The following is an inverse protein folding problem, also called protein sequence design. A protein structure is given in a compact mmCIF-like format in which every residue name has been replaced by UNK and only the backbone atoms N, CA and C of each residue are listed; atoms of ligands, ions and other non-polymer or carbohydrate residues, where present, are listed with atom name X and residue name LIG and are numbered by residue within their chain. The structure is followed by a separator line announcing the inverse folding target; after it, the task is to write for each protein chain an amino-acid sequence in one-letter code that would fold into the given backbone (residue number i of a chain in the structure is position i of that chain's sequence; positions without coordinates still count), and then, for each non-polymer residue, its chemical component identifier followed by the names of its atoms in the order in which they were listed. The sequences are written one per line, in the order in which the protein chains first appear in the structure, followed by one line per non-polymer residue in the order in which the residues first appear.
data_IF_114118621855
#
_entry.id   IF_114118621855
#
_cell.length_a   1.000
_cell.length_b   1.000
_cell.length_c   1.000
_cell.angle_alpha   90.00
_cell.angle_beta   90.00
_cell.angle_gamma   90.00
#
_symmetry.space_group_name_H-M   'P 1'
#
loop_
_entity.id
_entity.type
_entity.pdbx_description
1 polymer ?
#
# COMPACT_ATOMS: atom_id res chain seq x y z
N UNK A 1 31.02 -18.13 -3.00
CA UNK A 1 30.53 -16.90 -2.79
C UNK A 1 31.65 -15.72 -2.96
N UNK A 2 31.36 -14.76 -3.76
CA UNK A 2 31.75 -13.26 -3.78
C UNK A 2 32.42 -12.80 -2.97
N UNK A 3 33.55 -12.28 -2.36
CA UNK A 3 33.46 -11.84 -0.64
C UNK A 3 33.75 -10.16 -0.69
N UNK A 4 33.02 -9.91 -2.16
CA UNK A 4 33.61 -8.22 -2.25
C UNK A 4 32.55 -7.60 -1.46
N UNK A 5 32.78 -6.57 -0.68
CA UNK A 5 31.89 -5.18 0.29
C UNK A 5 31.46 -4.37 -0.83
N UNK A 6 30.19 -3.82 -1.12
CA UNK A 6 29.17 -2.58 -1.68
C UNK A 6 29.34 -1.83 -1.03
N UNK A 7 30.11 -0.51 -1.19
CA UNK A 7 28.27 0.41 0.36
C UNK A 7 26.94 0.65 -0.71
N UNK A 8 26.68 0.67 0.45
CA UNK A 8 24.80 0.67 0.04
C UNK A 8 24.80 1.63 -0.63
N UNK A 9 25.23 3.18 -1.48
CA UNK A 9 25.21 3.85 -2.01
C UNK A 9 25.48 3.86 -3.42
N UNK A 10 26.29 2.58 -3.50
CA UNK A 10 27.04 1.27 -4.70
C UNK A 10 25.72 0.92 -5.45
N UNK A 11 24.91 0.15 -4.59
CA UNK A 11 24.00 -0.72 -4.55
C UNK A 11 22.72 -0.13 -4.98
N UNK A 12 22.54 1.10 -4.48
CA UNK A 12 21.39 2.12 -5.07
C UNK A 12 20.97 2.78 -6.29
N UNK A 13 22.20 3.12 -6.31
CA UNK A 13 22.69 3.86 -7.37
C UNK A 13 22.93 2.68 -8.91
N UNK A 14 23.54 1.50 -8.73
CA UNK A 14 23.14 0.64 -9.74
C UNK A 14 21.67 -0.37 -9.67
N UNK A 15 20.71 -0.31 -8.87
CA UNK A 15 19.85 -1.03 -9.24
C UNK A 15 18.85 -0.02 -9.70
N UNK A 16 18.72 1.42 -9.44
CA UNK A 16 18.17 2.12 -10.14
C UNK A 16 18.01 2.35 -11.30
N UNK A 17 19.40 2.18 -11.93
CA UNK A 17 19.55 1.52 -13.58
C UNK A 17 18.98 0.28 -14.11
N UNK A 18 18.43 -0.16 -13.43
CA UNK A 18 17.70 -1.52 -13.98
C UNK A 18 15.90 -1.08 -14.59
N UNK A 19 16.39 -0.56 -15.66
CA UNK A 19 14.43 -0.20 -16.47
C UNK A 19 14.30 -1.73 -16.52
N UNK A 20 12.88 -2.04 -16.89
CA UNK A 20 12.53 -3.04 -17.55
C UNK A 20 12.88 -3.53 -19.03
N UNK A 21 13.27 -2.61 -19.76
CA UNK A 21 14.27 -3.09 -20.73
C UNK A 21 15.71 -3.92 -20.63
N UNK A 22 16.26 -3.04 -19.63
CA UNK A 22 17.59 -3.28 -19.37
C UNK A 22 17.24 -4.68 -18.44
N UNK A 23 16.34 -5.08 -18.04
CA UNK A 23 15.80 -6.13 -17.43
C UNK A 23 15.91 -7.59 -18.14
N UNK A 24 14.70 -7.02 -19.44
CA UNK A 24 14.12 -8.14 -20.42
C UNK A 24 15.50 -8.31 -21.15
N UNK A 25 16.57 -7.27 -21.92
CA UNK A 25 17.79 -7.04 -22.59
C UNK A 25 19.08 -8.57 -21.55
N UNK A 26 18.75 -8.48 -20.17
CA UNK A 26 19.63 -9.54 -19.34
C UNK A 26 19.19 -11.02 -19.39
N UNK A 27 17.79 -11.10 -19.44
CA UNK A 27 16.97 -12.22 -19.46
C UNK A 27 17.03 -12.87 -20.88
N UNK A 28 17.37 -12.21 -21.72
CA UNK A 28 17.17 -12.49 -22.97
C UNK A 28 18.86 -13.41 -23.03
N UNK A 29 19.82 -12.72 -22.85
CA UNK A 29 20.99 -13.47 -22.93
C UNK A 29 21.02 -14.28 -21.66
N UNK A 30 20.62 -14.55 -21.12
CA UNK A 30 20.50 -15.21 -19.97
C UNK A 30 19.98 -16.97 -20.16
N UNK A 31 18.91 -16.87 -21.14
CA UNK A 31 17.69 -17.69 -21.38
C UNK A 31 18.95 -18.30 -23.11
N UNK A 32 19.23 -16.85 -23.25
CA UNK A 32 19.86 -17.93 -25.02
C UNK A 32 20.86 -19.04 -24.42
N UNK A 33 21.48 -17.91 -23.36
CA UNK A 33 23.17 -18.94 -22.79
C UNK A 33 23.01 -20.35 -22.25
N UNK A 34 21.94 -20.39 -20.85
CA UNK A 34 20.89 -21.41 -20.26
C UNK A 34 20.59 -22.74 -21.60
N UNK A 35 19.98 -21.71 -22.75
CA UNK A 35 20.07 -23.15 -24.00
C UNK A 35 20.87 -23.83 -24.73
N UNK A 36 21.90 -22.90 -24.79
CA UNK A 36 23.24 -23.11 -25.25
C UNK A 36 23.64 -24.51 -24.29
N UNK A 37 23.58 -24.30 -23.36
CA UNK A 37 24.36 -25.08 -22.35
C UNK A 37 23.60 -26.53 -22.24
N UNK A 38 22.28 -26.63 -21.96
CA UNK A 38 21.45 -27.80 -22.38
C UNK A 38 21.67 -28.20 -23.80
N UNK A 39 21.91 -27.42 -24.58
CA UNK A 39 22.29 -28.07 -25.83
C UNK A 39 23.54 -29.25 -26.04
N UNK A 40 24.70 -28.30 -25.07
CA UNK A 40 25.74 -29.10 -25.19
C UNK A 40 25.96 -30.14 -24.16
N UNK A 41 25.14 -30.49 -23.11
CA UNK A 41 25.21 -31.43 -21.81
C UNK A 41 24.21 -32.43 -22.32
N UNK A 42 23.17 -31.78 -22.96
CA UNK A 42 21.70 -33.15 -23.05
C UNK A 42 21.41 -33.10 -24.74
N UNK A 43 21.98 -32.85 -25.60
CA UNK A 43 21.76 -33.28 -27.12
C UNK A 43 20.48 -33.94 -27.03
N UNK A 44 20.46 -35.29 -26.79
CA UNK A 44 19.16 -35.67 -26.62
C UNK A 44 17.75 -35.69 -26.42
N UNK A 45 17.86 -34.65 -25.12
CA UNK A 45 16.64 -34.16 -24.43
C UNK A 45 16.30 -32.35 -24.96
N UNK A 46 17.32 -31.87 -25.96
CA UNK A 46 17.37 -30.75 -26.43
C UNK A 46 16.68 -30.26 -27.87
N UNK A 47 15.34 -29.78 -27.70
CA UNK A 47 14.44 -29.33 -28.70
C UNK A 47 14.84 -27.49 -29.38
N UNK A 48 14.86 -27.84 -30.83
CA UNK A 48 14.50 -26.16 -31.09
C UNK A 48 13.40 -25.74 -31.20
N UNK A 49 12.10 -26.84 -31.15
CA UNK A 49 10.88 -26.09 -31.01
C UNK A 49 10.82 -25.78 -29.57
N UNK A 50 10.70 -24.47 -29.33
CA UNK A 50 10.09 -23.66 -27.95
C UNK A 50 8.74 -23.94 -27.90
N UNK A 51 8.46 -24.93 -26.94
CA UNK A 51 7.27 -25.35 -26.05
C UNK A 51 7.25 -24.20 -24.63
N UNK A 52 6.27 -23.38 -24.78
CA UNK A 52 5.88 -22.07 -24.17
C UNK A 52 4.75 -22.14 -23.28
N UNK A 53 4.55 -22.33 -21.74
CA UNK A 53 3.43 -22.61 -20.95
C UNK A 53 3.30 -20.81 -20.18
N UNK A 54 2.41 -20.87 -20.06
CA UNK A 54 1.63 -19.59 -18.92
C UNK A 54 1.42 -19.49 -17.88
N UNK A 55 1.57 -19.18 -16.94
CA UNK A 55 1.09 -19.25 -15.65
C UNK A 55 1.09 -17.94 -14.76
N UNK A 56 0.10 -17.73 -14.14
CA UNK A 56 0.00 -16.07 -13.34
C UNK A 56 -0.46 -16.30 -11.97
N UNK A 57 0.09 -15.88 -10.97
CA UNK A 57 0.53 -15.68 -9.59
C UNK A 57 -0.16 -13.96 -9.32
N UNK A 58 -0.13 -14.18 -8.10
CA UNK A 58 -0.18 -12.67 -6.98
C UNK A 58 0.92 -12.51 -6.56
N UNK A 59 2.12 -11.35 -6.66
CA UNK A 59 2.97 -11.04 -5.92
C UNK A 59 2.82 -10.33 -4.78
N UNK A 60 2.40 -10.84 -3.85
CA UNK A 60 2.03 -9.98 -2.48
C UNK A 60 2.80 -9.15 -2.04
N UNK A 61 2.12 -8.05 -1.93
CA UNK A 61 2.60 -6.31 -1.81
C UNK A 61 2.24 -6.87 0.25
N UNK A 62 3.86 -6.01 0.87
CA UNK A 62 3.51 -5.29 2.13
C UNK A 62 2.76 -4.87 2.85
N UNK A 63 1.54 -5.41 2.97
CA UNK A 63 0.70 -4.67 3.37
C UNK A 63 -0.09 -5.40 4.52
N UNK A 64 -0.73 -5.13 5.64
CA UNK A 64 -1.55 -5.44 6.27
C UNK A 64 -3.32 -5.32 5.97
N UNK A 65 -3.89 -6.09 6.38
CA UNK A 65 -5.85 -6.51 5.84
C UNK A 65 -5.99 -4.93 5.89
N UNK A 66 -6.37 -4.44 4.93
CA UNK A 66 -6.90 -2.96 4.43
C UNK A 66 -8.31 -3.29 5.15
N UNK A 67 -8.51 -2.57 6.22
CA UNK A 67 -9.77 -1.60 6.72
C UNK A 67 -9.58 0.25 6.54
N UNK A 68 -10.85 0.36 6.31
CA UNK A 68 -10.95 1.95 6.02
C UNK A 68 -10.34 2.78 7.50
N UNK A 69 -10.44 1.97 9.03
CA UNK A 69 -10.22 2.21 9.87
C UNK A 69 -8.42 2.53 10.75
N UNK A 70 -8.12 1.44 9.91
CA UNK A 70 -6.47 0.98 9.68
C UNK A 70 -5.96 2.24 8.61
N UNK A 71 -6.16 2.14 7.44
CA UNK A 71 -6.02 2.75 6.61
C UNK A 71 -5.93 4.53 7.04
N UNK A 72 -7.35 5.09 7.75
CA UNK A 72 -7.56 5.96 8.51
C UNK A 72 -6.57 6.62 9.37
N UNK A 73 -6.31 5.47 10.09
CA UNK A 73 -4.94 5.37 11.30
C UNK A 73 -3.47 5.95 10.60
N UNK A 74 -3.16 4.95 9.44
CA UNK A 74 -2.02 5.21 9.05
C UNK A 74 -1.67 6.29 7.86
N UNK A 75 -2.59 6.92 7.49
CA UNK A 75 -3.13 8.41 6.81
C UNK A 75 -2.49 9.55 7.82
N UNK A 76 -3.45 8.93 9.01
CA UNK A 76 -3.23 10.04 10.07
C UNK A 76 -1.84 10.43 10.63
N UNK A 77 -1.94 9.26 11.13
CA UNK A 77 -0.31 9.35 11.32
C UNK A 77 1.18 9.97 10.72
N UNK A 78 0.68 9.90 9.38
CA UNK A 78 1.46 10.42 8.53
C UNK A 78 1.65 11.65 8.69
N UNK A 79 0.09 12.22 8.01
CA UNK A 79 -0.25 13.53 8.35
C UNK A 79 0.28 14.27 9.33
N UNK A 80 0.13 14.01 10.84
CA UNK A 80 0.50 14.18 11.98
C UNK A 80 2.23 14.60 12.25
N UNK A 81 2.48 13.13 12.24
CA UNK A 81 4.17 13.14 12.16
C UNK A 81 5.19 13.84 10.86
N UNK A 82 4.48 14.69 9.78
CA UNK A 82 5.19 14.96 8.67
C UNK A 82 5.24 16.79 9.06
N UNK A 83 3.72 17.35 9.67
CA UNK A 83 3.48 18.57 10.60
C UNK A 83 4.70 18.56 11.59
N UNK A 84 4.33 17.63 12.66
CA UNK A 84 4.89 17.79 13.91
C UNK A 84 6.55 18.01 13.36
N UNK A 85 7.01 17.24 12.52
CA UNK A 85 8.77 17.64 12.11
C UNK A 85 8.57 19.23 11.84
N UNK A 86 8.21 19.19 10.71
CA UNK A 86 8.24 20.66 9.98
C UNK A 86 7.99 21.81 10.96
N UNK A 87 7.18 21.49 12.00
CA UNK A 87 7.00 22.66 13.30
C UNK A 87 8.27 22.65 14.25
N UNK A 88 8.42 21.48 14.54
CA UNK A 88 10.14 21.18 15.26
C UNK A 88 11.08 21.86 14.74
N UNK A 89 11.40 21.93 13.90
CA UNK A 89 12.33 22.56 12.76
C UNK A 89 12.52 24.02 13.18
N UNK A 90 11.38 24.32 12.78
CA UNK A 90 10.75 26.00 12.84
C UNK A 90 10.79 26.40 14.23
N UNK A 91 10.90 25.56 15.68
CA UNK A 91 10.60 26.54 16.48
C UNK A 91 8.80 26.65 16.93
N UNK A 92 7.99 25.89 16.08
CA UNK A 92 6.79 26.34 16.03
C UNK A 92 5.84 25.15 17.30
N UNK A 93 5.23 25.81 17.87
CA UNK A 93 4.50 25.14 19.23
C UNK A 93 3.22 24.23 18.88
N UNK A 94 2.87 24.72 17.35
CA UNK A 94 1.17 24.03 17.09
C UNK A 94 1.29 22.15 17.12
N UNK A 95 2.07 21.72 17.10
CA UNK A 95 2.52 20.32 17.00
C UNK A 95 3.54 19.81 17.71
N UNK A 96 3.79 19.75 19.02
CA UNK A 96 4.61 19.96 20.45
C UNK A 96 4.30 18.22 20.46
N UNK A 97 2.86 18.28 20.71
CA UNK A 97 2.32 16.96 21.17
C UNK A 97 1.92 15.94 19.75
N UNK A 98 2.81 16.28 18.65
CA UNK A 98 2.51 15.24 17.77
C UNK A 98 1.98 13.92 17.63
N UNK A 99 2.87 13.28 18.23
CA UNK A 99 3.34 11.80 18.97
C UNK A 99 2.19 11.12 20.24
N UNK A 100 1.94 12.59 20.60
CA UNK A 100 0.68 11.96 21.84
C UNK A 100 -0.52 11.96 21.06
N UNK A 101 -0.54 12.38 19.94
CA UNK A 101 -1.97 12.75 19.12
C UNK A 101 -2.55 11.45 18.08
N UNK A 102 -1.12 11.40 17.55
CA UNK A 102 -1.19 10.09 16.74
C UNK A 102 -1.50 8.39 17.81
N UNK A 103 -0.73 8.84 18.79
CA UNK A 103 -0.95 7.90 19.91
C UNK A 103 -2.97 7.44 20.14
N UNK A 104 -3.07 8.69 20.58
CA UNK A 104 -4.31 9.14 20.99
C UNK A 104 -5.39 8.43 20.05
N UNK A 105 -5.45 8.68 18.73
CA UNK A 105 -5.84 8.41 17.60
C UNK A 105 -5.97 6.63 17.61
N UNK A 106 -4.55 6.65 18.10
CA UNK A 106 -4.21 4.46 17.49
C UNK A 106 -5.07 3.86 18.87
N UNK A 107 -5.14 4.51 19.87
CA UNK A 107 -6.32 3.68 21.18
C UNK A 107 -7.63 3.90 20.16
N UNK A 108 -8.15 5.18 19.84
CA UNK A 108 -9.21 5.19 19.21
C UNK A 108 -9.75 4.05 18.31
N UNK A 109 -9.05 3.36 17.35
CA UNK A 109 -8.46 2.56 16.23
C UNK A 109 -8.75 1.43 17.02
N UNK A 110 -7.94 1.23 17.85
CA UNK A 110 -7.64 -0.13 19.01
C UNK A 110 -9.50 -0.25 19.76
N UNK A 111 -10.29 0.25 20.16
CA UNK A 111 -11.23 0.59 20.67
C UNK A 111 -12.14 -0.08 19.50
N UNK A 112 -12.11 0.17 18.59
CA UNK A 112 -13.21 0.51 17.05
C UNK A 112 -12.78 -1.30 16.74
N UNK A 113 -11.72 -1.88 16.52
CA UNK A 113 -10.69 -2.91 16.20
C UNK A 113 -11.98 -4.28 17.19
N UNK A 114 -11.72 -3.95 18.36
CA UNK A 114 -12.48 -4.95 19.69
C UNK A 114 -14.08 -4.89 19.69
N UNK A 115 -14.56 -3.84 18.95
CA UNK A 115 -16.63 -3.58 18.72
C UNK A 115 -16.76 -4.41 18.20
N UNK A 116 -17.30 -5.61 18.26
CA UNK A 116 -18.01 -6.88 17.67
C UNK A 116 -19.21 -6.28 17.36
N UNK A 117 -20.52 -6.66 16.34
CA UNK A 117 -21.86 -6.50 16.28
C UNK A 117 -22.55 -7.47 17.14
N UNK A 118 -23.48 -7.30 17.43
CA UNK A 118 -23.91 -8.38 18.61
C UNK A 118 -24.82 -9.33 17.99
N UNK A 119 -24.87 -10.73 17.97
CA UNK A 119 -25.30 -11.62 17.56
C UNK A 119 -26.81 -12.10 18.42
N UNK A 120 -27.16 -11.10 19.32
CA UNK A 120 -28.30 -11.18 19.77
C UNK A 120 -29.88 -11.48 19.09
N UNK A 121 -30.66 -12.39 19.03
CA UNK A 121 -32.00 -12.02 18.99
C UNK A 121 -32.80 -11.01 19.13
N UNK A 122 -32.61 -10.43 20.49
CA UNK A 122 -33.32 -8.84 20.79
C UNK A 122 -33.04 -8.07 19.90
N UNK A 123 -34.00 -6.75 19.60
CA UNK A 123 -33.49 -5.87 18.71
C UNK A 123 -33.12 -4.74 19.66
N UNK A 124 -33.58 -4.78 20.81
CA UNK A 124 -33.35 -3.57 21.75
C UNK A 124 -31.78 -3.69 22.22
N UNK A 125 -31.09 -4.82 21.95
CA UNK A 125 -29.69 -4.86 21.99
C UNK A 125 -28.90 -5.08 21.37
N UNK A 126 -29.55 -5.15 20.19
CA UNK A 126 -29.12 -4.87 19.09
C UNK A 126 -28.52 -3.62 18.85
N UNK A 127 -29.66 -2.77 18.53
CA UNK A 127 -29.89 -1.32 18.42
C UNK A 127 -28.74 -0.54 19.03
N UNK A 128 -28.84 -0.83 20.70
CA UNK A 128 -27.75 0.02 21.67
C UNK A 128 -26.52 -0.49 21.03
N UNK A 129 -26.12 -1.90 20.95
CA UNK A 129 -24.62 -1.87 20.56
C UNK A 129 -24.08 -1.31 19.29
N UNK A 130 -25.21 -1.32 17.84
CA UNK A 130 -25.06 -0.51 16.91
C UNK A 130 -24.79 0.62 16.97
N UNK A 131 -25.56 1.45 18.03
CA UNK A 131 -25.26 2.85 18.45
C UNK A 131 -23.56 3.15 19.10
N UNK A 132 -23.45 2.43 19.82
CA UNK A 132 -22.15 2.32 20.38
C UNK A 132 -21.14 1.94 19.30
N UNK A 133 -21.00 1.18 18.00
CA UNK A 133 -20.29 0.94 17.21
C UNK A 133 -20.31 2.74 16.29
N UNK A 134 -21.30 3.05 16.29
CA UNK A 134 -21.45 4.19 15.67
C UNK A 134 -20.68 5.42 15.77
N UNK A 135 -21.21 5.79 17.56
CA UNK A 135 -20.42 6.72 17.92
C UNK A 135 -18.73 6.30 18.50
N UNK A 136 -18.44 5.52 18.61
CA UNK A 136 -16.94 5.13 18.45
C UNK A 136 -16.62 5.14 17.36
N UNK A 137 -17.09 5.22 15.79
CA UNK A 137 -16.46 5.82 14.87
C UNK A 137 -16.56 6.99 14.30
N UNK A 138 -17.59 8.12 14.82
CA UNK A 138 -17.89 9.52 15.00
C UNK A 138 -16.64 9.89 15.94
N UNK A 139 -16.73 10.05 17.00
CA UNK A 139 -15.14 10.34 18.31
C UNK A 139 -13.69 9.81 17.11
N UNK A 140 -14.07 8.79 16.18
CA UNK A 140 -12.28 8.12 15.74
C UNK A 140 -12.50 9.64 14.48
N UNK A 141 -13.68 9.66 13.69
CA UNK A 141 -13.35 10.35 12.45
C UNK A 141 -13.75 12.30 13.15
N UNK A 142 -13.88 12.46 13.84
CA UNK A 142 -14.13 13.87 14.56
C UNK A 142 -12.87 13.76 15.12
N UNK A 143 -12.22 13.85 16.01
CA UNK A 143 -10.19 13.78 15.97
C UNK A 143 -9.42 13.45 15.09
N UNK A 144 -9.84 12.82 13.92
CA UNK A 144 -9.05 12.82 12.63
C UNK A 144 -9.16 14.10 11.66
N UNK A 145 -10.56 14.57 11.52
CA UNK A 145 -10.65 15.76 11.17
C UNK A 145 -10.15 16.75 11.42
N UNK A 146 -10.16 17.05 12.89
CA UNK A 146 -9.85 18.02 13.65
C UNK A 146 -7.89 17.81 13.46
N UNK A 147 -7.39 17.01 13.08
CA UNK A 147 -6.23 16.89 12.92
C UNK A 147 -5.95 17.51 11.23
N UNK A 148 -6.89 16.78 10.39
CA UNK A 148 -6.83 16.99 8.73
C UNK A 148 -7.11 19.13 9.11
N UNK A 149 -7.79 19.67 10.08
CA UNK A 149 -7.57 21.09 9.50
C UNK A 149 -6.60 21.56 10.41
N UNK A 150 -5.93 21.30 11.24
CA UNK A 150 -5.08 21.79 11.38
C UNK A 150 -3.69 21.83 10.67
N UNK A 151 -3.67 20.62 10.36
CA UNK A 151 -2.69 19.96 9.19
C UNK A 151 -2.57 21.00 7.45
N UNK A 152 -3.89 21.48 7.17
CA UNK A 152 -4.26 22.52 6.33
C UNK A 152 -3.53 23.68 6.77
N UNK A 153 -3.61 24.19 7.81
CA UNK A 153 -3.24 25.55 8.54
C UNK A 153 -1.74 25.42 8.23
N UNK A 154 -0.97 24.49 8.99
CA UNK A 154 0.04 24.41 8.93
C UNK A 154 1.08 23.80 7.51
N UNK A 155 0.19 23.69 6.73
CA UNK A 155 0.85 22.86 5.15
C UNK A 155 0.79 24.42 4.28
N UNK A 156 -0.51 25.40 4.51
CA UNK A 156 -0.78 26.76 4.14
C UNK A 156 0.52 27.83 4.64
N UNK A 157 0.90 27.39 6.27
CA UNK A 157 2.12 28.57 6.49
C UNK A 157 3.11 27.81 5.86
N UNK A 158 3.41 26.88 5.61
CA UNK A 158 4.93 26.13 4.83
C UNK A 158 4.77 26.22 3.33
N UNK A 159 3.89 26.92 2.43
CA UNK A 159 3.50 27.13 1.12
C UNK A 159 4.78 28.03 0.71
N UNK A 160 5.00 29.39 1.45
CA UNK A 160 5.73 30.00 0.71
C UNK A 160 7.16 29.45 0.32
N UNK A 161 7.45 29.07 1.78
CA UNK A 161 9.02 28.51 2.26
C UNK A 161 9.31 26.98 1.31
N UNK A 162 8.20 26.49 0.78
CA UNK A 162 8.22 25.19 0.04
C UNK A 162 8.53 25.66 -1.99
N UNK A 163 8.32 26.99 -1.79
CA UNK A 163 8.89 27.93 -3.25
C UNK A 163 10.18 27.84 -3.59
N UNK A 164 10.80 27.82 -2.58
CA UNK A 164 12.50 27.76 -2.47
C UNK A 164 13.40 26.63 -2.04
N UNK A 165 12.03 25.86 -1.39
CA UNK A 165 13.03 24.56 -0.63
C UNK A 165 12.53 23.56 -1.22
N UNK A 166 13.33 22.71 -1.85
CA UNK A 166 12.59 21.16 -2.85
C UNK A 166 12.50 20.66 -1.87
N UNK A 167 13.26 20.09 -0.96
CA UNK A 167 12.80 19.29 0.30
C UNK A 167 11.69 19.11 0.65
N UNK A 168 11.85 20.70 1.79
CA UNK A 168 10.20 20.87 1.66
C UNK A 168 9.03 20.61 0.35
N UNK A 169 9.28 20.67 -0.20
CA UNK A 169 8.20 20.77 -1.53
C UNK A 169 8.21 19.85 -2.00
N UNK A 170 8.80 18.43 -1.68
CA UNK A 170 8.35 16.63 -1.71
C UNK A 170 7.48 16.38 -0.76
N UNK A 171 8.27 17.14 0.82
CA UNK A 171 7.25 17.12 2.01
C UNK A 171 6.19 17.06 1.92
N UNK A 172 5.84 18.35 1.36
CA UNK A 172 4.43 19.08 1.46
C UNK A 172 3.38 18.02 0.48
N UNK A 173 3.83 17.70 -0.74
CA UNK A 173 3.36 16.66 -1.55
C UNK A 173 2.92 15.81 -1.13
N UNK A 174 4.24 15.05 -0.51
CA UNK A 174 3.86 13.72 0.74
C UNK A 174 2.30 13.85 1.53
N UNK A 175 2.69 14.87 2.29
CA UNK A 175 1.25 15.47 3.05
C UNK A 175 0.25 15.97 2.73
N UNK A 176 0.25 16.20 1.47
CA UNK A 176 -1.14 16.30 0.55
C UNK A 176 -1.41 15.03 0.04
N UNK A 177 -0.88 14.04 -0.71
CA UNK A 177 -1.19 13.03 -0.68
C UNK A 177 -1.77 11.86 0.83
N UNK A 178 -1.17 12.33 1.48
CA UNK A 178 -1.69 11.68 3.24
C UNK A 178 -3.07 11.91 3.76
N UNK A 179 -3.04 13.78 3.52
CA UNK A 179 -4.23 14.29 3.72
C UNK A 179 -5.63 13.65 2.78
N UNK A 180 -5.21 13.76 1.67
CA UNK A 180 -6.13 13.04 0.69
C UNK A 180 -6.52 11.88 0.80
N UNK A 181 -5.63 10.89 0.84
CA UNK A 181 -6.18 9.74 1.69
C UNK A 181 -6.66 9.06 2.88
N UNK A 182 -6.58 10.02 4.06
CA UNK A 182 -7.37 10.37 5.17
C UNK A 182 -8.68 10.49 4.92
N UNK A 183 -9.00 11.76 4.07
CA UNK A 183 -10.61 12.55 3.72
C UNK A 183 -11.30 11.05 3.52
N UNK A 184 -10.54 10.44 1.99
CA UNK A 184 -11.53 9.62 1.30
C UNK A 184 -11.71 8.63 2.57
N UNK A 185 -10.41 8.10 3.98
CA UNK A 185 -11.61 6.75 4.83
C UNK A 185 -12.19 7.65 5.56
N UNK A 186 -12.33 9.29 6.09
CA UNK A 186 -13.26 9.42 6.79
C UNK A 186 -14.68 9.43 5.64
N UNK A 187 -14.47 9.59 5.16
CA UNK A 187 -15.71 9.42 3.72
C UNK A 187 -16.30 8.03 3.69
N UNK A 188 -15.30 6.74 3.43
CA UNK A 188 -15.60 5.78 3.22
C UNK A 188 -16.23 5.27 5.14
N UNK A 189 -15.35 5.61 5.75
CA UNK A 189 -15.73 5.31 7.27
C UNK A 189 -17.24 5.64 7.34
N UNK A 190 -17.85 6.81 7.01
CA UNK A 190 -19.03 7.52 7.74
C UNK A 190 -20.18 7.05 6.31
N UNK A 191 -19.79 6.66 4.99
CA UNK A 191 -20.92 6.07 4.51
C UNK A 191 -21.15 4.73 4.76
N UNK A 192 -20.13 3.73 5.20
CA UNK A 192 -20.20 2.25 5.20
C UNK A 192 -21.12 2.13 6.98
N UNK A 193 -20.51 3.16 7.83
CA UNK A 193 -20.81 3.01 9.29
C UNK A 193 -22.20 3.75 9.72
N UNK A 194 -22.26 4.88 9.73
CA UNK A 194 -23.04 5.93 9.51
C UNK A 194 -24.17 5.86 8.61
N UNK A 195 -24.13 5.96 7.64
CA UNK A 195 -24.94 5.87 6.33
C UNK A 195 -25.91 4.35 5.93
N UNK A 196 -24.94 3.35 6.36
CA UNK A 196 -25.17 1.79 5.65
C UNK A 196 -24.98 1.66 4.49
N UNK A 197 -24.27 3.14 3.56
CA UNK A 197 -23.65 2.63 2.28
C UNK A 197 -23.04 1.56 2.35
N UNK A 198 -22.77 0.68 0.53
CA UNK A 198 -21.73 -0.41 0.25
C UNK A 198 -21.00 0.75 -0.69
N UNK A 199 -19.29 0.52 0.29
CA UNK A 199 -18.61 1.38 -0.88
C UNK A 199 -18.62 0.34 -2.31
N UNK A 200 -18.66 0.47 -3.40
CA UNK A 200 -17.89 0.39 -4.47
C UNK A 200 -16.88 0.18 -4.67
N UNK A 201 -16.01 -1.61 -5.41
CA UNK A 201 -14.84 -1.55 -5.13
C UNK A 201 -13.99 -0.98 -6.01
N UNK A 202 -14.24 -0.37 -6.75
CA UNK A 202 -13.22 0.59 -7.65
C UNK A 202 -13.16 1.90 -6.84
N UNK A 203 -13.53 2.45 -5.55
CA UNK A 203 -13.34 3.38 -4.87
C UNK A 203 -12.44 2.99 -3.87
N UNK A 204 -12.48 1.75 -3.42
CA UNK A 204 -11.40 1.41 -2.58
C UNK A 204 -10.05 1.69 -2.58
N UNK A 205 -9.48 1.60 -1.77
CA UNK A 205 -7.45 1.85 -1.67
C UNK A 205 -7.20 0.74 -0.76
N UNK A 206 -6.33 -0.30 -1.33
CA UNK A 206 -6.24 -1.13 -0.02
C UNK A 206 -4.40 -1.20 0.50
N UNK A 207 -4.10 -0.06 0.00
CA UNK A 207 -3.01 0.49 0.55
C UNK A 207 -2.27 2.08 0.56
N UNK A 208 -2.32 2.74 1.57
CA UNK A 208 -1.45 3.45 1.18
C UNK A 208 -0.43 4.03 0.97
N UNK A 209 0.92 3.04 0.93
CA UNK A 209 1.87 3.14 1.03
C UNK A 209 2.28 2.29 -0.10
N UNK A 210 1.45 1.19 -0.88
CA UNK A 210 1.63 0.94 -1.78
C UNK A 210 0.21 0.61 -2.41
N UNK A 211 -0.03 2.03 -3.21
CA UNK A 211 -1.27 2.30 -3.90
C UNK A 211 -1.45 1.25 -5.27
N UNK A 212 -0.40 0.50 -5.62
CA UNK A 212 -0.49 -0.68 -6.78
C UNK A 212 -1.21 -2.20 -6.32
N UNK A 213 -1.27 -1.83 -5.03
CA UNK A 213 -2.12 -3.02 -4.09
C UNK A 213 -3.63 -3.69 -4.85
N UNK A 214 -3.89 -4.62 -5.13
CA UNK A 214 -4.92 -4.72 -5.36
C UNK A 214 -5.33 -6.02 -4.38
N UNK A 215 -6.99 -6.09 -4.79
CA UNK A 215 -7.49 -7.27 -3.95
C UNK A 215 -8.25 -8.08 -5.13
N UNK A 216 -7.30 -9.25 -5.31
CA UNK A 216 -7.25 -9.95 -5.82
C UNK A 216 -8.40 -11.71 -5.23
N UNK A 217 -9.15 -12.29 -5.75
CA UNK A 217 -9.78 -13.46 -5.75
C UNK A 217 -9.28 -14.54 -6.40
N UNK A 218 -8.85 -15.64 -6.32
CA UNK A 218 -8.28 -16.38 -7.38
C UNK A 218 -9.08 -17.65 -7.18
N UNK A 219 -10.19 -17.92 -5.94
CA UNK A 219 -10.99 -19.56 -5.85
C UNK A 219 -10.49 -20.25 -5.07
N UNK A 220 -8.70 -19.91 -4.95
CA UNK A 220 -7.96 -20.96 -3.98
C UNK A 220 -8.83 -21.73 -3.07
N UNK A 221 -8.56 -23.16 -3.02
CA UNK A 221 -9.25 -23.49 -1.45
C UNK A 221 -8.53 -22.94 -0.45
N UNK A 222 -8.82 -22.76 0.39
CA UNK A 222 -8.12 -21.49 1.73
C UNK A 222 -7.67 -20.92 1.73
N UNK A 223 -7.61 -20.05 0.36
CA UNK A 223 -7.18 -18.41 0.27
C UNK A 223 -8.43 -17.89 -0.32
N UNK A 224 -8.77 -17.25 0.50
CA UNK A 224 -10.29 -16.39 -0.07
C UNK A 224 -9.68 -15.09 -0.90
N UNK A 225 -8.57 -14.47 -0.31
CA UNK A 225 -8.13 -12.99 -1.08
C UNK A 225 -6.69 -12.83 -0.98
N UNK A 226 -5.64 -12.42 -2.26
CA UNK A 226 -4.68 -12.42 -1.85
C UNK A 226 -4.20 -10.84 -2.38
N UNK A 227 -3.89 -10.24 -1.72
CA UNK A 227 -3.29 -8.86 -1.66
C UNK A 227 -1.97 -8.35 -2.28
N UNK A 228 -2.07 -8.18 -3.43
CA UNK A 228 -0.66 -7.82 -4.39
C UNK A 228 -0.62 -7.40 -5.37
N UNK A 229 -0.40 -7.61 -6.34
CA UNK A 229 -0.27 -7.72 -8.11
C UNK A 229 -0.38 -8.95 -8.56
N UNK A 230 -1.04 -8.75 -9.57
CA UNK A 230 -1.13 -10.15 -10.93
C UNK A 230 -0.04 -10.58 -11.25
N UNK A 231 0.77 -11.52 -11.36
CA UNK A 231 1.39 -11.36 -12.65
C UNK A 231 2.09 -12.71 -13.58
N UNK A 232 1.89 -12.22 -14.78
CA UNK A 232 2.05 -13.51 -15.58
C UNK A 232 3.52 -14.07 -15.84
N UNK A 233 3.58 -14.86 -15.77
CA UNK A 233 5.19 -15.77 -16.67
C UNK A 233 4.89 -16.55 -17.10
N UNK A 234 5.65 -16.50 -18.48
CA UNK A 234 6.21 -17.23 -19.77
C UNK A 234 7.39 -18.21 -19.62
N UNK A 235 7.05 -19.60 -19.17
CA UNK A 235 8.41 -20.11 -19.38
C UNK A 235 8.45 -21.25 -20.61
N UNK A 236 9.45 -22.19 -20.49
CA UNK A 236 9.41 -22.91 -21.50
C UNK A 236 9.65 -24.49 -21.29
N UNK A 237 10.03 -25.34 -21.80
CA UNK A 237 9.91 -26.59 -21.11
C UNK A 237 11.31 -26.96 -20.48
N UNK A 238 12.23 -26.16 -20.32
CA UNK A 238 13.52 -26.08 -19.55
C UNK A 238 13.51 -25.21 -18.50
N UNK A 239 12.02 -24.41 -18.09
CA UNK A 239 11.69 -23.78 -16.43
C UNK A 239 12.70 -22.02 -17.20
N UNK A 240 13.18 -21.75 -18.01
CA UNK A 240 13.72 -20.60 -18.71
C UNK A 240 12.36 -19.90 -18.53
N UNK A 241 12.58 -18.57 -17.55
CA UNK A 241 11.71 -17.84 -18.11
C UNK A 241 11.41 -16.40 -19.13
N UNK A 242 10.74 -16.80 -19.88
CA UNK A 242 10.87 -16.23 -21.73
C UNK A 242 10.60 -14.95 -21.61
N UNK A 243 9.75 -14.37 -20.72
CA UNK A 243 8.44 -13.76 -20.66
C UNK A 243 8.33 -12.85 -19.55
N UNK A 244 7.82 -11.87 -18.86
CA UNK A 244 7.17 -11.74 -17.76
C UNK A 244 6.26 -10.54 -17.85
N UNK A 245 5.30 -10.55 -17.25
CA UNK A 245 4.52 -9.19 -17.56
C UNK A 245 3.49 -8.92 -16.06
N UNK A 246 3.44 -7.48 -15.71
CA UNK A 246 2.77 -7.17 -14.26
C UNK A 246 1.32 -6.98 -14.98
N UNK A 247 0.54 -6.98 -14.77
CA UNK A 247 -0.91 -7.32 -15.32
C UNK A 247 -1.59 -5.99 -14.25
N UNK A 248 -1.28 -5.40 -13.73
CA UNK A 248 -1.82 -4.23 -13.05
C UNK A 248 -2.92 -3.60 -13.26
N UNK A 249 -3.85 -3.27 -13.22
CA UNK A 249 -5.62 -2.78 -13.32
C UNK A 249 -6.17 -3.47 -14.52
N UNK A 250 -5.52 -4.68 -14.82
CA UNK A 250 -6.37 -5.36 -16.16
C UNK A 250 -7.34 -5.99 -15.58
N UNK A 251 -8.84 -6.03 -16.00
CA UNK A 251 -9.42 -7.32 -15.76
C UNK A 251 -9.15 -8.21 -16.86
N UNK A 252 -9.94 -9.47 -16.31
CA UNK A 252 -9.42 -10.38 -16.97
C UNK A 252 -11.09 -10.71 -18.23
#
# INVERSE_FOLDING_TARGET
LDPTEYTLQTVKDNLRLFTPQILNRINEVVVLAGHELIKKNDSRKYSEKVNARVDSFVLETDVHYPTDVNLLLDAIRKTVTICGRACMERGWSEWRQYQHNARALKRKCHKISKLKRSSACNEVTRAARNHEIQEAHRDYIEEAEGYLARARETREKLEKEAAVNLILAIELKELDRFMQHAERQVEQIRRRVLQGQIIPHAEKVFSIFEEHTEWISKGKAGVPVELGVKVAVVEDQYRFILNHRVLQKTED
#
